data_IF_665353637756
#
_entry.id   IF_665353637756
#
_cell.length_a   1.000
_cell.length_b   1.000
_cell.length_c   1.000
_cell.angle_alpha   90.00
_cell.angle_beta   90.00
_cell.angle_gamma   90.00
#
_symmetry.space_group_name_H-M   'P 1'
#
loop_
_entity.id
_entity.type
_entity.pdbx_description
1 polymer ?
#
# COMPACT_ATOMS: atom_id res chain seq x y z
N UNK A 1 -34.40 -20.19 5.64
CA UNK A 1 -33.92 -21.54 6.19
C UNK A 1 -32.65 -21.29 6.86
N UNK A 2 -33.28 -20.66 8.50
CA UNK A 2 -31.55 -20.30 9.28
C UNK A 2 -31.46 -22.09 9.79
N UNK A 3 -30.05 -22.06 9.94
CA UNK A 3 -29.67 -23.18 10.78
C UNK A 3 -28.80 -22.20 12.12
N UNK A 4 -29.13 -21.67 13.11
CA UNK A 4 -28.70 -21.33 13.97
C UNK A 4 -27.82 -22.52 15.15
N UNK A 5 -26.83 -22.38 15.88
CA UNK A 5 -26.13 -22.93 16.22
C UNK A 5 -24.95 -22.28 17.54
N UNK A 6 -26.14 -22.40 18.69
CA UNK A 6 -25.49 -21.69 20.40
C UNK A 6 -24.30 -22.62 20.93
N UNK A 7 -23.37 -21.53 21.17
CA UNK A 7 -22.93 -21.59 23.22
C UNK A 7 -22.41 -22.49 23.06
N UNK A 8 -21.40 -22.72 23.71
CA UNK A 8 -20.55 -22.76 25.07
C UNK A 8 -20.22 -22.12 26.01
N UNK A 9 -20.17 -21.29 26.74
CA UNK A 9 -20.01 -20.62 27.84
C UNK A 9 -18.87 -21.59 28.90
N UNK A 10 -17.79 -20.99 29.27
CA UNK A 10 -17.10 -21.68 30.15
C UNK A 10 -16.65 -20.29 31.21
N UNK A 11 -16.87 -20.54 31.73
CA UNK A 11 -17.16 -19.56 33.27
C UNK A 11 -16.26 -19.62 34.03
N UNK A 12 -15.00 -19.08 34.44
CA UNK A 12 -14.17 -19.15 35.61
C UNK A 12 -12.90 -18.76 35.90
N UNK A 13 -12.06 -17.62 36.35
CA UNK A 13 -12.39 -17.26 37.41
C UNK A 13 -11.16 -15.79 37.66
N UNK A 14 -11.96 -14.87 38.32
CA UNK A 14 -11.76 -13.34 38.41
C UNK A 14 -10.55 -14.00 40.08
N UNK A 15 -9.40 -13.49 40.04
CA UNK A 15 -8.43 -13.54 41.15
C UNK A 15 -7.96 -12.33 41.36
N UNK A 16 -8.33 -11.39 41.76
CA UNK A 16 -7.89 -10.09 42.24
C UNK A 16 -6.68 -10.53 43.44
N UNK A 17 -5.47 -10.41 43.28
CA UNK A 17 -4.01 -10.19 44.22
C UNK A 17 -3.48 -8.82 43.88
N UNK A 18 -3.52 -8.37 44.56
CA UNK A 18 -2.81 -6.78 44.58
C UNK A 18 -1.59 -7.31 45.93
N UNK A 19 -0.78 -6.71 45.51
CA UNK A 19 0.71 -6.98 46.50
C UNK A 19 2.23 -7.23 46.35
N UNK A 20 3.17 -6.26 46.33
CA UNK A 20 4.14 -6.88 46.08
C UNK A 20 4.57 -6.27 44.99
N UNK A 21 4.99 -4.90 44.39
CA UNK A 21 6.51 -4.44 43.74
C UNK A 21 7.18 -5.00 43.63
N UNK A 22 7.78 -6.18 42.86
CA UNK A 22 9.19 -6.82 42.84
C UNK A 22 9.96 -5.79 41.70
N UNK A 23 10.73 -4.72 42.59
CA UNK A 23 11.29 -3.55 42.13
C UNK A 23 12.19 -4.65 40.88
N UNK A 24 12.39 -4.41 39.59
CA UNK A 24 13.04 -4.75 38.35
C UNK A 24 14.63 -4.17 38.83
N UNK A 25 15.01 -5.22 39.56
CA UNK A 25 16.88 -4.92 39.84
C UNK A 25 17.44 -4.06 38.30
N UNK A 26 17.62 -3.13 38.22
CA UNK A 26 18.21 -2.69 36.97
C UNK A 26 19.52 -3.37 37.13
N UNK A 27 19.89 -3.99 35.94
CA UNK A 27 21.06 -4.60 35.44
C UNK A 27 22.25 -4.02 36.06
N UNK A 28 22.81 -4.36 37.13
CA UNK A 28 24.32 -3.88 37.64
C UNK A 28 25.09 -4.07 36.57
N UNK A 29 25.51 -2.43 36.14
CA UNK A 29 26.03 -2.25 35.02
C UNK A 29 27.56 -3.33 34.92
N UNK A 30 27.68 -4.22 34.31
CA UNK A 30 28.60 -4.66 34.08
C UNK A 30 29.94 -4.31 33.46
N UNK A 31 30.86 -4.04 34.75
CA UNK A 31 32.27 -3.51 34.09
C UNK A 31 32.61 -3.90 32.80
N UNK A 32 33.02 -3.05 31.75
CA UNK A 32 33.74 -3.00 30.42
C UNK A 32 35.46 -3.54 31.26
N UNK A 33 35.47 -4.85 31.19
CA UNK A 33 37.14 -5.00 31.09
C UNK A 33 37.08 -5.11 29.77
N UNK A 34 38.20 -3.83 29.48
CA UNK A 34 38.51 -3.45 28.20
C UNK A 34 39.68 -4.70 27.89
N UNK A 35 39.44 -6.12 27.66
CA UNK A 35 40.96 -6.74 27.11
C UNK A 35 41.35 -6.07 25.81
N UNK A 36 42.71 -5.70 25.63
CA UNK A 36 43.54 -4.84 24.78
C UNK A 36 43.27 -5.55 23.71
N UNK A 37 43.15 -4.81 22.54
CA UNK A 37 43.03 -5.25 21.04
C UNK A 37 44.17 -6.33 20.60
N UNK A 38 43.23 -7.69 19.76
CA UNK A 38 44.23 -8.72 19.76
C UNK A 38 45.13 -7.97 19.21
N UNK A 39 46.51 -8.12 19.11
CA UNK A 39 47.64 -8.22 18.31
C UNK A 39 47.61 -9.68 17.55
N UNK A 40 47.72 -9.58 16.49
CA UNK A 40 47.90 -10.52 15.32
C UNK A 40 49.76 -10.81 15.51
N UNK A 41 49.74 -12.08 15.66
CA UNK A 41 51.36 -12.81 16.21
C UNK A 41 51.69 -12.15 14.55
N UNK A 42 52.44 -11.17 15.17
CA UNK A 42 53.74 -10.97 14.00
C UNK A 42 55.11 -12.25 14.41
N UNK A 43 55.26 -12.76 13.83
CA UNK A 43 56.86 -13.68 14.04
C UNK A 43 57.53 -12.32 14.16
N UNK A 44 58.46 -12.07 14.86
CA UNK A 44 59.67 -11.81 16.04
C UNK A 44 60.06 -13.05 16.64
N UNK A 45 60.73 -13.53 15.79
CA UNK A 45 62.70 -13.19 15.89
C UNK A 45 63.14 -13.80 16.89
N UNK A 46 64.18 -14.51 17.16
CA UNK A 46 65.15 -15.02 17.91
C UNK A 46 64.90 -14.06 19.49
N UNK A 47 64.39 -14.85 20.39
CA UNK A 47 64.84 -14.52 21.81
C UNK A 47 66.17 -15.34 22.02
N UNK A 48 66.98 -14.21 22.17
CA UNK A 48 68.51 -14.61 22.51
C UNK A 48 68.57 -15.71 23.98
N UNK A 49 69.49 -15.98 24.43
CA UNK A 49 69.35 -17.21 25.61
C UNK A 49 69.27 -16.39 27.00
N UNK A 50 68.30 -16.71 27.14
CA UNK A 50 67.80 -15.40 28.78
C UNK A 50 69.18 -15.65 29.56
N UNK A 51 69.65 -14.90 29.50
CA UNK A 51 70.99 -14.61 30.38
C UNK A 51 70.49 -15.15 32.21
N UNK A 52 71.69 -16.13 32.39
CA UNK A 52 71.24 -16.80 33.66
C UNK A 52 71.70 -15.87 34.60
N UNK A 53 70.48 -15.34 34.71
CA UNK A 53 70.22 -14.46 36.06
C UNK A 53 70.17 -15.15 37.53
N UNK A 54 71.55 -15.30 38.06
CA UNK A 54 71.41 -15.76 39.39
C UNK A 54 71.60 -16.95 40.06
N UNK A 55 72.80 -17.62 38.89
CA UNK A 55 74.06 -18.85 39.11
C UNK A 55 75.22 -18.38 39.27
N UNK A 56 75.76 -18.55 40.50
CA UNK A 56 77.26 -18.75 40.26
C UNK A 56 77.68 -19.51 39.50
N UNK A 57 78.73 -19.15 38.43
CA UNK A 57 79.33 -20.12 37.59
C UNK A 57 80.34 -21.35 38.29
N UNK A 58 79.37 -22.44 37.29
CA UNK A 58 80.53 -23.78 37.78
C UNK A 58 81.71 -23.35 38.30
N UNK A 59 82.83 -22.99 37.88
CA UNK A 59 84.13 -22.76 38.01
C UNK A 59 84.30 -22.00 39.49
N UNK A 60 83.44 -21.15 39.52
CA UNK A 60 83.14 -20.42 41.19
C UNK A 60 82.43 -21.16 42.28
N UNK A 61 81.18 -21.73 42.13
CA UNK A 61 80.42 -22.24 42.80
C UNK A 61 80.63 -23.23 43.47
N UNK A 62 81.82 -24.52 42.90
CA UNK A 62 82.39 -25.35 43.31
C UNK A 62 83.37 -24.94 44.66
N UNK A 63 85.11 -24.23 44.00
CA UNK A 63 85.52 -23.38 45.03
C UNK A 63 85.37 -22.69 45.93
N UNK A 64 84.10 -21.84 46.21
CA UNK A 64 83.01 -20.82 46.92
C UNK A 64 82.28 -21.97 47.99
N UNK A 65 81.60 -23.12 47.82
CA UNK A 65 80.80 -24.20 48.29
C UNK A 65 82.14 -25.10 48.91
N UNK A 66 82.99 -25.31 48.64
CA UNK A 66 83.98 -26.66 49.44
C UNK A 66 85.08 -25.54 50.78
N UNK A 67 84.97 -24.40 50.05
CA UNK A 67 85.40 -23.19 50.90
C UNK A 67 84.50 -22.98 52.40
N UNK A 68 83.29 -22.95 52.00
CA UNK A 68 82.18 -22.75 53.04
C UNK A 68 81.96 -23.93 53.86
N UNK A 69 81.92 -25.44 53.09
CA UNK A 69 81.69 -26.14 53.47
C UNK A 69 83.15 -27.06 54.65
N UNK A 70 84.13 -26.74 54.18
CA UNK A 70 85.28 -27.40 55.15
C UNK A 70 85.50 -26.64 56.66
N UNK A 71 85.32 -25.63 56.76
CA UNK A 71 85.13 -24.96 58.30
C UNK A 71 83.98 -25.23 59.08
N UNK A 72 82.55 -26.02 58.18
CA UNK A 72 81.67 -25.71 58.97
C UNK A 72 81.31 -27.31 58.94
N UNK A 73 81.80 -28.71 58.98
CA UNK A 73 82.23 -29.15 59.37
C UNK A 73 83.53 -29.54 60.14
N UNK A 74 84.83 -28.58 59.97
CA UNK A 74 85.67 -28.58 61.13
C UNK A 74 85.65 -28.32 62.38
N UNK A 75 84.76 -27.41 62.39
CA UNK A 75 84.02 -26.59 63.86
C UNK A 75 82.95 -27.06 63.77
N UNK A 76 82.54 -28.41 63.81
CA UNK A 76 81.47 -28.94 64.18
C UNK A 76 79.68 -28.07 64.29
N UNK A 77 80.02 -26.73 63.58
CA UNK A 77 79.02 -26.26 63.80
C UNK A 77 77.80 -27.20 63.37
N UNK A 78 77.75 -28.14 62.12
CA UNK A 78 77.23 -28.92 62.14
C UNK A 78 77.59 -30.86 62.01
N UNK A 79 76.99 -31.18 63.11
CA UNK A 79 76.89 -33.16 63.25
C UNK A 79 75.85 -33.49 61.84
N UNK A 80 76.53 -34.66 61.76
CA UNK A 80 75.86 -35.27 60.48
C UNK A 80 75.06 -36.86 61.30
N UNK A 81 73.92 -36.21 61.23
CA UNK A 81 73.07 -36.62 61.91
C UNK A 81 71.99 -38.15 60.74
N UNK A 82 71.35 -38.83 61.26
CA UNK A 82 70.49 -39.46 60.76
C UNK A 82 69.24 -38.36 59.96
N UNK A 83 69.21 -37.73 60.26
CA UNK A 83 68.40 -36.41 60.14
C UNK A 83 69.11 -35.68 58.75
N UNK A 84 69.93 -35.52 58.72
CA UNK A 84 71.08 -34.92 57.40
C UNK A 84 70.75 -36.13 56.72
N UNK A 85 70.91 -37.17 56.44
CA UNK A 85 70.84 -37.86 55.11
C UNK A 85 69.32 -37.86 55.15
N UNK A 86 68.21 -37.59 55.71
CA UNK A 86 66.58 -37.32 55.42
C UNK A 86 66.63 -35.86 54.74
N UNK A 87 67.22 -34.84 55.21
CA UNK A 87 67.74 -33.60 54.86
C UNK A 87 68.03 -33.49 53.23
N UNK A 88 69.02 -34.29 52.99
CA UNK A 88 69.75 -34.89 51.45
C UNK A 88 68.81 -35.23 50.82
N UNK A 89 67.96 -36.12 51.16
CA UNK A 89 67.01 -37.03 50.15
C UNK A 89 66.19 -36.51 49.92
N UNK A 90 65.71 -35.49 50.83
CA UNK A 90 64.24 -34.57 50.71
C UNK A 90 65.14 -33.25 49.87
N UNK A 91 66.05 -32.93 49.25
CA UNK A 91 66.85 -31.50 48.78
C UNK A 91 67.20 -32.45 47.27
N UNK A 92 67.23 -33.62 47.04
CA UNK A 92 67.78 -34.44 46.43
C UNK A 92 66.14 -34.48 45.59
N UNK A 93 64.85 -34.83 46.58
CA UNK A 93 63.80 -34.88 45.80
C UNK A 93 62.79 -33.17 45.70
N UNK A 94 63.12 -32.18 46.11
CA UNK A 94 63.01 -30.97 45.82
C UNK A 94 64.01 -30.39 43.90
N UNK A 95 65.23 -31.16 43.66
CA UNK A 95 65.71 -30.82 42.60
C UNK A 95 65.08 -31.63 41.42
N UNK A 96 64.77 -32.74 42.06
CA UNK A 96 64.03 -33.59 41.29
C UNK A 96 62.67 -32.89 40.58
N UNK A 97 62.21 -32.52 41.57
CA UNK A 97 60.68 -31.98 41.43
C UNK A 97 60.70 -31.00 40.89
N UNK A 98 61.32 -30.20 41.10
CA UNK A 98 62.18 -29.02 40.26
C UNK A 98 61.93 -28.83 38.49
N UNK A 99 63.11 -29.88 38.63
CA UNK A 99 63.59 -29.59 37.06
C UNK A 99 62.79 -31.08 36.33
N UNK A 100 61.87 -31.87 37.18
CA UNK A 100 61.02 -32.87 36.44
C UNK A 100 59.20 -32.60 36.33
N UNK A 101 59.08 -31.82 37.71
CA UNK A 101 57.87 -31.43 37.86
C UNK A 101 57.43 -29.96 37.38
N UNK A 102 58.59 -29.41 37.42
CA UNK A 102 58.48 -28.13 37.47
C UNK A 102 57.86 -27.44 35.83
N UNK A 103 58.33 -28.49 34.79
CA UNK A 103 58.36 -28.72 33.11
C UNK A 103 56.95 -28.92 33.23
N UNK A 104 56.34 -30.06 33.98
CA UNK A 104 54.58 -31.05 33.53
C UNK A 104 53.69 -29.50 34.70
N UNK A 105 54.19 -28.93 35.64
CA UNK A 105 53.06 -27.81 36.41
C UNK A 105 53.62 -26.68 35.25
N UNK A 106 54.29 -26.34 34.21
CA UNK A 106 54.61 -24.97 33.72
C UNK A 106 53.47 -25.38 32.57
N UNK A 107 53.57 -26.30 31.70
CA UNK A 107 52.60 -26.88 30.91
C UNK A 107 50.50 -26.53 31.27
N UNK A 108 50.97 -27.32 32.48
CA UNK A 108 49.47 -27.44 32.66
C UNK A 108 49.14 -26.22 32.71
N UNK A 109 49.74 -24.81 33.53
CA UNK A 109 49.47 -23.55 33.87
C UNK A 109 49.30 -23.16 32.34
N UNK A 110 49.91 -23.00 31.58
CA UNK A 110 49.93 -22.34 30.06
C UNK A 110 48.63 -23.35 29.37
N UNK A 111 48.28 -24.16 29.45
CA UNK A 111 47.18 -25.23 28.77
C UNK A 111 45.98 -24.96 29.57
N UNK A 112 45.66 -24.56 30.86
CA UNK A 112 44.52 -24.08 31.38
C UNK A 112 44.28 -22.54 31.21
N UNK A 113 45.78 -21.64 31.05
CA UNK A 113 45.49 -20.31 30.62
C UNK A 113 45.08 -20.19 28.94
N UNK A 114 45.29 -21.16 28.09
CA UNK A 114 44.79 -21.17 26.94
C UNK A 114 43.36 -21.49 27.09
N UNK A 115 42.76 -22.66 27.98
CA UNK A 115 41.98 -22.98 27.49
C UNK A 115 40.93 -21.83 28.15
N UNK A 116 41.11 -21.16 28.78
CA UNK A 116 40.64 -19.92 30.08
C UNK A 116 40.31 -19.00 28.80
N UNK A 117 40.68 -18.97 28.09
CA UNK A 117 41.19 -17.61 27.24
C UNK A 117 40.17 -18.00 25.88
N UNK A 118 40.19 -19.23 25.52
CA UNK A 118 39.40 -19.72 24.63
C UNK A 118 38.08 -19.89 24.65
N UNK A 119 37.49 -20.10 26.26
CA UNK A 119 36.06 -19.93 26.68
C UNK A 119 35.51 -18.63 27.39
N UNK A 120 36.65 -18.10 27.53
CA UNK A 120 36.63 -16.48 27.16
C UNK A 120 36.01 -15.53 26.01
N UNK A 121 36.79 -15.64 24.98
CA UNK A 121 36.61 -15.67 23.30
C UNK A 121 35.15 -16.32 23.13
N UNK A 122 34.54 -17.68 22.95
CA UNK A 122 33.78 -18.15 22.57
C UNK A 122 32.36 -17.52 23.66
N UNK A 123 32.68 -17.11 24.91
CA UNK A 123 31.69 -16.56 25.64
C UNK A 123 31.38 -15.36 24.83
N UNK A 124 32.39 -14.18 24.75
CA UNK A 124 32.20 -12.99 24.06
C UNK A 124 31.32 -13.22 22.62
N UNK A 125 31.73 -14.03 22.29
CA UNK A 125 31.11 -14.16 20.49
C UNK A 125 30.11 -14.83 20.72
N UNK A 126 29.51 -15.04 21.77
CA UNK A 126 28.34 -15.31 22.20
C UNK A 126 27.12 -14.30 22.08
N UNK A 127 27.95 -13.60 23.18
CA UNK A 127 27.20 -12.28 23.82
C UNK A 127 27.30 -11.04 22.46
N UNK A 128 28.41 -11.33 21.66
CA UNK A 128 28.59 -10.05 20.28
C UNK A 128 27.14 -11.05 19.26
N UNK A 129 26.89 -12.17 19.13
CA UNK A 129 26.08 -12.72 18.46
C UNK A 129 24.57 -11.97 18.94
N UNK A 130 24.61 -12.24 20.25
CA UNK A 130 23.18 -12.03 21.03
C UNK A 130 22.76 -10.50 20.64
N UNK A 131 23.68 -9.84 20.74
CA UNK A 131 23.87 -8.35 20.50
C UNK A 131 23.33 -7.90 18.99
N UNK A 132 23.98 -8.02 18.02
CA UNK A 132 23.69 -8.30 17.20
C UNK A 132 22.32 -8.79 16.49
N UNK A 133 21.64 -9.93 17.15
CA UNK A 133 20.48 -10.09 17.02
C UNK A 133 19.07 -9.40 17.69
N UNK A 134 19.88 -8.64 18.87
CA UNK A 134 19.15 -7.67 19.52
C UNK A 134 18.79 -6.54 18.70
N UNK A 135 19.75 -6.23 17.70
CA UNK A 135 19.88 -4.47 16.91
C UNK A 135 19.09 -4.79 15.90
N UNK A 136 19.18 -5.85 15.03
CA UNK A 136 18.32 -6.35 14.26
C UNK A 136 17.07 -6.42 14.52
N UNK A 137 16.66 -7.04 15.35
CA UNK A 137 15.01 -7.44 16.17
C UNK A 137 14.63 -5.37 16.49
N UNK A 138 15.61 -4.49 17.08
CA UNK A 138 15.39 -3.40 17.12
C UNK A 138 15.34 -2.26 16.14
N UNK A 139 16.04 -2.63 15.16
CA UNK A 139 15.78 -2.00 13.35
C UNK A 139 14.24 -2.59 12.85
N UNK A 140 14.34 -4.07 13.17
CA UNK A 140 12.58 -4.47 12.54
C UNK A 140 11.47 -3.69 13.20
N UNK A 141 11.55 -3.46 14.84
CA UNK A 141 10.35 -2.80 15.24
C UNK A 141 10.44 -1.11 14.71
N UNK A 142 11.45 -0.68 14.34
CA UNK A 142 11.80 0.67 14.41
C UNK A 142 10.65 0.86 12.72
N UNK A 143 11.05 -0.61 11.54
CA UNK A 143 10.51 -0.59 10.33
C UNK A 143 9.22 -0.62 10.85
N UNK A 144 8.84 -1.71 11.77
CA UNK A 144 6.96 -2.00 11.64
C UNK A 144 6.50 -0.77 12.58
N UNK A 145 7.05 0.48 13.15
CA UNK A 145 6.69 1.65 13.04
C UNK A 145 6.55 3.06 12.11
N UNK A 146 7.57 2.60 11.13
CA UNK A 146 7.59 3.43 10.11
C UNK A 146 6.21 3.35 9.00
N UNK A 147 6.04 1.79 9.16
CA UNK A 147 5.18 0.93 8.36
C UNK A 147 3.92 1.55 8.33
N UNK A 148 3.25 1.57 10.26
CA UNK A 148 2.30 2.04 10.60
C UNK A 148 2.26 3.51 10.70
N UNK A 149 2.95 4.33 10.50
CA UNK A 149 2.88 5.68 10.48
C UNK A 149 2.33 6.12 8.68
N UNK A 150 3.38 5.21 7.81
CA UNK A 150 2.56 5.29 6.37
C UNK A 150 1.27 4.99 6.32
N UNK A 151 0.79 3.94 6.23
CA UNK A 151 -0.61 3.07 6.56
C UNK A 151 -1.39 4.27 7.75
N UNK A 152 -1.15 4.78 8.36
CA UNK A 152 -2.00 5.95 8.82
C UNK A 152 -2.03 7.40 8.03
N UNK A 153 -0.69 7.74 7.37
CA UNK A 153 -1.20 8.82 6.31
C UNK A 153 -1.56 8.38 5.09
N UNK A 154 -1.69 7.23 4.49
CA UNK A 154 -2.10 6.39 3.61
C UNK A 154 -3.69 6.87 3.98
N UNK A 155 -4.57 5.94 4.70
CA UNK A 155 -5.70 6.18 5.38
C UNK A 155 -5.92 7.53 5.26
N UNK A 156 -5.34 8.38 5.55
CA UNK A 156 -5.99 9.83 5.52
C UNK A 156 -6.25 10.56 4.93
N UNK A 157 -4.96 10.22 3.49
CA UNK A 157 -5.02 10.19 2.10
C UNK A 157 -6.37 10.09 1.21
N UNK A 158 -6.10 8.39 1.99
CA UNK A 158 -7.73 7.67 0.97
C UNK A 158 -9.17 8.22 1.32
N UNK A 159 -9.20 8.66 2.63
CA UNK A 159 -10.17 9.42 2.94
C UNK A 159 -10.69 10.48 2.77
N UNK A 160 -9.47 11.47 2.14
CA UNK A 160 -9.78 12.92 1.89
C UNK A 160 -10.17 12.62 0.17
N UNK A 161 -9.49 11.95 -0.66
CA UNK A 161 -10.01 11.77 -1.85
C UNK A 161 -11.19 10.83 -1.70
N UNK A 162 -11.99 10.10 -0.92
CA UNK A 162 -13.10 9.52 -0.87
C UNK A 162 -13.92 10.81 -0.61
N UNK A 163 -13.69 11.67 -0.17
CA UNK A 163 -14.67 12.92 0.48
C UNK A 163 -14.40 13.38 -0.82
N UNK A 164 -13.27 14.15 -1.34
CA UNK A 164 -13.66 14.69 -3.01
C UNK A 164 -13.84 14.03 -3.51
N UNK A 165 -14.22 12.73 -3.82
CA UNK A 165 -14.97 12.12 -4.58
C UNK A 165 -16.40 11.80 -4.39
N UNK A 166 -16.87 11.55 -3.12
CA UNK A 166 -18.30 11.89 -2.47
C UNK A 166 -19.04 12.90 -3.43
N UNK A 167 -17.95 14.22 -3.50
CA UNK A 167 -18.77 15.54 -3.82
C UNK A 167 -19.22 15.18 -5.47
N UNK A 168 -17.88 15.01 -6.42
CA UNK A 168 -18.20 14.51 -7.46
C UNK A 168 -18.76 13.64 -7.94
N UNK A 169 -19.02 12.75 -7.24
CA UNK A 169 -19.81 11.60 -7.84
C UNK A 169 -21.73 11.84 -8.22
N UNK A 170 -21.90 12.66 -7.06
CA UNK A 170 -23.54 13.00 -7.28
C UNK A 170 -23.57 14.07 -8.96
N UNK A 171 -22.29 14.90 -8.85
CA UNK A 171 -22.45 15.88 -10.31
C UNK A 171 -22.54 15.17 -11.04
N UNK A 172 -21.74 13.93 -11.59
CA UNK A 172 -21.11 13.60 -12.41
C UNK A 172 -22.64 12.67 -13.06
N UNK A 173 -23.10 11.99 -11.32
CA UNK A 173 -24.21 11.22 -11.97
C UNK A 173 -25.67 11.62 -12.61
N UNK A 174 -26.01 13.59 -11.76
CA UNK A 174 -26.79 14.40 -12.59
C UNK A 174 -26.37 15.07 -13.91
N UNK A 175 -25.27 14.98 -14.19
CA UNK A 175 -24.81 15.79 -15.65
C UNK A 175 -25.27 14.56 -16.26
N UNK A 176 -25.02 12.78 -16.14
CA UNK A 176 -25.37 11.92 -17.04
C UNK A 176 -26.72 12.07 -17.85
N UNK A 177 -27.83 12.21 -15.83
CA UNK A 177 -29.17 12.24 -16.23
C UNK A 177 -29.66 13.46 -17.07
N UNK A 178 -29.48 14.48 -16.86
CA UNK A 178 -29.43 15.29 -17.77
C UNK A 178 -29.74 15.17 -19.13
N UNK A 179 -28.22 14.44 -19.62
CA UNK A 179 -27.29 14.46 -21.05
C UNK A 179 -28.33 13.30 -21.80
N UNK A 180 -28.97 12.89 -20.71
CA UNK A 180 -30.14 11.66 -21.67
C UNK A 180 -31.17 12.33 -21.72
N UNK A 181 -31.96 12.71 -20.60
CA UNK A 181 -33.21 13.70 -20.43
C UNK A 181 -33.12 14.21 -22.04
N UNK A 182 -32.20 15.46 -22.10
CA UNK A 182 -31.40 16.41 -23.57
C UNK A 182 -31.75 15.40 -24.98
N UNK A 183 -31.38 14.16 -25.15
CA UNK A 183 -31.06 13.31 -26.33
C UNK A 183 -32.49 12.38 -26.33
N UNK A 184 -33.05 12.36 -25.13
CA UNK A 184 -34.67 12.10 -25.14
C UNK A 184 -35.61 12.79 -26.11
N UNK A 185 -35.56 14.30 -25.60
CA UNK A 185 -36.36 15.55 -25.70
C UNK A 185 -35.80 15.66 -27.42
N UNK A 186 -34.60 15.95 -27.61
CA UNK A 186 -34.48 16.05 -28.98
C UNK A 186 -34.75 14.78 -30.57
N UNK A 187 -34.96 13.44 -29.64
CA UNK A 187 -35.37 12.60 -30.26
C UNK A 187 -36.52 12.61 -30.42
N UNK A 188 -37.61 13.23 -29.63
CA UNK A 188 -38.83 12.98 -29.47
C UNK A 188 -39.54 14.25 -30.11
N UNK A 189 -38.88 15.25 -30.52
CA UNK A 189 -39.03 16.46 -31.32
C UNK A 189 -39.05 16.14 -32.64
N UNK A 190 -37.86 15.49 -33.04
CA UNK A 190 -37.51 15.16 -34.22
C UNK A 190 -38.53 13.82 -35.12
N UNK A 191 -38.90 12.94 -33.96
CA UNK A 191 -40.10 12.00 -34.46
C UNK A 191 -40.86 12.85 -34.53
N UNK A 192 -41.19 14.15 -33.42
CA UNK A 192 -42.89 14.88 -33.58
C UNK A 192 -42.74 15.51 -35.06
N UNK A 193 -41.61 16.18 -35.36
CA UNK A 193 -41.45 17.03 -36.69
C UNK A 193 -41.92 16.00 -37.68
N UNK A 194 -41.64 15.21 -38.05
CA UNK A 194 -41.57 14.33 -39.01
C UNK A 194 -42.85 13.91 -39.01
N UNK A 195 -43.11 13.11 -37.96
CA UNK A 195 -44.73 12.49 -37.91
C UNK A 195 -45.91 13.91 -38.28
N UNK A 196 -45.41 15.26 -37.17
CA UNK A 196 -46.26 16.45 -38.52
C UNK A 196 -46.08 16.83 -40.11
N UNK A 197 -45.07 16.69 -40.57
CA UNK A 197 -44.58 16.41 -42.05
C UNK A 197 -45.25 15.74 -42.42
N UNK A 198 -45.27 13.97 -41.88
CA UNK A 198 -46.32 13.24 -42.88
C UNK A 198 -47.67 13.38 -42.85
N UNK A 199 -48.31 14.11 -41.66
CA UNK A 199 -49.49 14.34 -41.28
C UNK A 199 -49.84 15.66 -42.46
N UNK A 200 -48.85 16.36 -42.64
CA UNK A 200 -49.61 17.89 -43.31
C UNK A 200 -49.48 17.36 -44.91
N UNK A 201 -48.36 16.62 -45.41
CA UNK A 201 -48.27 15.95 -46.56
C UNK A 201 -49.67 15.31 -47.23
N UNK A 202 -50.20 14.69 -45.79
CA UNK A 202 -50.86 13.28 -46.53
C UNK A 202 -52.49 14.41 -46.41
N UNK A 203 -52.69 15.03 -45.38
CA UNK A 203 -53.69 15.98 -45.53
C UNK A 203 -53.94 16.66 -46.70
N UNK A 204 -52.89 17.82 -47.50
CA UNK A 204 -52.56 18.57 -48.54
C UNK A 204 -52.68 17.64 -49.46
N UNK A 205 -52.41 16.49 -49.62
CA UNK A 205 -52.79 15.35 -50.64
C UNK A 205 -53.96 14.96 -50.72
N UNK A 206 -55.18 15.09 -49.94
CA UNK A 206 -56.60 14.50 -49.47
C UNK A 206 -57.05 15.84 -49.99
N UNK A 207 -56.49 17.09 -49.65
CA UNK A 207 -57.19 18.23 -49.92
C UNK A 207 -57.29 18.87 -51.61
N UNK A 208 -56.03 18.52 -52.23
CA UNK A 208 -55.90 19.08 -53.19
C UNK A 208 -56.85 17.67 -54.13
N UNK A 209 -56.34 16.14 -53.76
CA UNK A 209 -56.76 15.47 -54.38
C UNK A 209 -58.87 15.76 -54.68
N UNK A 210 -59.34 16.26 -53.51
CA UNK A 210 -60.83 16.78 -53.08
C UNK A 210 -61.33 18.00 -54.45
N UNK A 211 -59.89 19.18 -54.19
CA UNK A 211 -60.19 20.16 -55.15
C UNK A 211 -59.81 19.65 -56.30
N UNK A 212 -59.27 19.12 -56.66
CA UNK A 212 -58.92 18.36 -58.50
C UNK A 212 -60.26 17.82 -58.83
N UNK A 213 -61.01 16.86 -58.35
CA UNK A 213 -61.88 15.74 -58.38
C UNK A 213 -63.02 17.02 -58.48
N UNK A 214 -63.25 17.65 -57.83
CA UNK A 214 -64.47 18.96 -58.09
C UNK A 214 -64.36 19.96 -58.90
N UNK A 215 -63.30 20.50 -59.45
CA UNK A 215 -63.01 21.73 -60.28
C UNK A 215 -62.34 20.80 -61.73
N UNK A 216 -63.78 21.46 -62.68
CA UNK A 216 -63.72 21.24 -64.06
C UNK A 216 -62.49 21.87 -64.58
N UNK A 217 -62.25 23.25 -64.65
CA UNK A 217 -61.24 24.17 -64.72
C UNK A 217 -59.91 23.65 -64.24
N UNK A 218 -59.58 22.95 -63.26
CA UNK A 218 -58.38 22.47 -63.06
C UNK A 218 -58.00 20.93 -63.47
N UNK A 219 -58.57 20.23 -64.01
CA UNK A 219 -59.02 19.56 -64.56
C UNK A 219 -58.38 19.45 -65.81
N UNK A 220 -59.48 20.69 -66.83
CA UNK A 220 -58.55 21.46 -68.09
C UNK A 220 -57.33 21.78 -67.87
N UNK A 221 -57.31 22.32 -66.96
CA UNK A 221 -55.95 23.15 -66.82
C UNK A 221 -55.02 21.97 -66.96
N UNK A 222 -55.16 21.26 -66.10
CA UNK A 222 -53.89 19.94 -65.72
C UNK A 222 -53.62 18.99 -67.40
N UNK A 223 -54.71 18.95 -68.03
CA UNK A 223 -53.99 18.39 -68.74
C UNK A 223 -53.96 18.94 -70.34
N UNK A 224 -54.33 20.28 -70.36
CA UNK A 224 -53.75 20.95 -71.47
C UNK A 224 -52.09 21.32 -70.95
N UNK A 225 -51.68 21.35 -69.70
CA UNK A 225 -50.20 21.53 -69.19
C UNK A 225 -49.51 20.29 -69.09
N UNK A 226 -50.54 19.43 -69.27
CA UNK A 226 -49.36 17.81 -69.50
C UNK A 226 -49.57 17.49 -71.13
N UNK A 227 -50.41 17.60 -71.90
CA UNK A 227 -50.20 18.07 -73.60
C UNK A 227 -48.91 18.51 -73.92
N UNK A 228 -49.17 20.24 -73.48
CA UNK A 228 -48.25 21.39 -73.43
C UNK A 228 -46.63 20.36 -73.02
N UNK A 229 -46.60 19.79 -72.21
CA UNK A 229 -44.99 19.32 -71.95
C UNK A 229 -44.82 18.27 -72.44
N UNK A 230 -45.82 17.16 -73.00
CA UNK A 230 -45.73 15.65 -73.42
C UNK A 230 -45.08 16.32 -75.04
N UNK A 231 -45.99 17.16 -75.72
CA UNK A 231 -45.35 17.72 -77.14
C UNK A 231 -44.10 18.99 -77.55
N UNK A 232 -43.58 18.99 -76.33
CA UNK A 232 -42.33 19.93 -76.31
C UNK A 232 -42.48 21.19 -76.69
N UNK A 233 -43.82 21.91 -76.53
CA UNK A 233 -44.01 23.33 -77.10
C UNK A 233 -43.84 24.33 -75.99
N UNK A 234 -43.75 23.71 -74.54
CA UNK A 234 -43.56 24.39 -73.89
C UNK A 234 -42.14 24.79 -73.58
N UNK A 235 -41.75 26.00 -74.02
CA UNK A 235 -40.39 26.87 -73.94
C UNK A 235 -41.08 27.68 -72.17
N UNK A 236 -39.78 27.10 -71.21
CA UNK A 236 -39.64 27.43 -69.64
C UNK A 236 -40.67 26.92 -69.24
N UNK A 237 -40.76 26.31 -68.02
CA UNK A 237 -42.00 25.68 -67.27
C UNK A 237 -42.79 26.50 -66.54
N UNK A 238 -44.18 26.50 -67.54
CA UNK A 238 -45.60 27.28 -66.77
C UNK A 238 -45.62 26.37 -65.57
N UNK A 239 -45.63 26.67 -63.94
CA UNK A 239 -45.99 25.92 -62.64
C UNK A 239 -47.14 24.87 -62.93
N UNK A 240 -46.82 23.82 -62.91
CA UNK A 240 -47.90 22.92 -62.87
C UNK A 240 -49.06 22.85 -61.87
N UNK A 241 -49.82 23.20 -62.55
CA UNK A 241 -51.38 23.78 -61.91
C UNK A 241 -51.71 22.91 -60.71
N UNK A 242 -51.09 21.88 -60.72
CA UNK A 242 -51.51 20.83 -59.34
C UNK A 242 -50.53 20.97 -58.29
N UNK A 243 -49.13 21.33 -58.85
CA UNK A 243 -48.09 22.37 -58.31
C UNK A 243 -48.36 23.50 -57.38
N UNK A 244 -49.46 23.84 -58.14
CA UNK A 244 -49.79 25.58 -57.50
C UNK A 244 -50.85 25.22 -56.86
N UNK A 245 -51.57 24.33 -56.56
CA UNK A 245 -52.57 24.12 -55.69
C UNK A 245 -51.93 23.35 -54.04
N UNK A 246 -51.16 22.68 -54.24
CA UNK A 246 -49.97 22.00 -53.15
C UNK A 246 -49.39 23.18 -52.80
N UNK A 247 -48.99 24.64 -53.63
CA UNK A 247 -48.81 25.81 -52.94
C UNK A 247 -49.27 26.52 -51.92
N UNK A 248 -50.69 26.55 -52.86
CA UNK A 248 -51.87 27.28 -52.48
C UNK A 248 -52.44 26.77 -50.72
N UNK A 249 -52.58 25.38 -50.47
CA UNK A 249 -52.55 24.94 -49.78
C UNK A 249 -51.42 25.19 -48.50
N UNK A 250 -50.18 25.06 -48.75
CA UNK A 250 -48.78 25.40 -47.79
C UNK A 250 -49.43 26.75 -47.45
N UNK A 251 -49.47 27.71 -48.41
CA UNK A 251 -49.81 29.15 -47.64
C UNK A 251 -50.69 29.14 -47.04
N UNK A 252 -52.30 29.19 -47.45
CA UNK A 252 -53.01 29.34 -46.68
C UNK A 252 -52.68 28.26 -44.84
N UNK A 253 -52.18 27.04 -45.13
CA UNK A 253 -52.14 26.84 -43.85
C UNK A 253 -51.49 27.42 -43.21
N UNK A 254 -50.09 27.81 -43.55
CA UNK A 254 -49.63 28.76 -42.87
C UNK A 254 -49.86 30.07 -42.26
N UNK A 255 -51.11 30.52 -43.08
CA UNK A 255 -51.89 32.11 -42.60
C UNK A 255 -52.60 31.35 -41.01
N UNK A 256 -53.35 30.18 -41.92
CA UNK A 256 -54.49 29.76 -40.47
C UNK A 256 -53.65 29.07 -39.29
N UNK A 257 -52.46 28.81 -39.46
CA UNK A 257 -51.42 28.41 -38.20
C UNK A 257 -50.83 29.97 -37.59
N UNK A 258 -50.87 31.04 -38.31
CA UNK A 258 -50.44 32.28 -37.76
C UNK A 258 -51.49 32.53 -37.12
N UNK A 259 -52.92 32.01 -37.45
CA UNK A 259 -54.02 33.17 -36.83
C UNK A 259 -54.32 32.33 -35.90
N UNK A 260 -54.10 31.11 -35.49
CA UNK A 260 -54.51 29.93 -34.67
C UNK A 260 -53.85 29.67 -33.28
N UNK A 261 -52.41 30.34 -32.95
CA UNK A 261 -51.89 30.57 -32.08
C UNK A 261 -52.09 30.45 -30.64
N UNK A 262 -53.08 29.82 -30.43
CA UNK A 262 -53.21 30.00 -28.79
C UNK A 262 -52.85 29.30 -27.88
N UNK A 263 -51.10 28.45 -28.39
CA UNK A 263 -50.13 27.83 -27.55
C UNK A 263 -51.04 27.00 -26.96
N UNK A 264 -52.38 26.19 -27.05
CA UNK A 264 -52.90 24.91 -26.43
C UNK A 264 -52.54 23.70 -27.04
N UNK A 265 -51.86 23.41 -28.13
CA UNK A 265 -51.67 22.39 -28.91
C UNK A 265 -49.47 22.21 -27.97
N UNK A 266 -49.12 23.30 -28.17
CA UNK A 266 -47.93 23.38 -27.63
C UNK A 266 -47.93 23.04 -26.38
N UNK A 267 -48.75 23.81 -25.78
CA UNK A 267 -48.70 22.78 -24.53
C UNK A 267 -49.36 21.76 -24.06
N UNK A 268 -50.28 20.79 -24.87
CA UNK A 268 -50.52 19.77 -24.75
C UNK A 268 -49.34 18.79 -25.24
N UNK A 269 -48.85 18.87 -26.26
CA UNK A 269 -47.56 18.16 -26.10
C UNK A 269 -46.44 18.22 -25.46
N UNK A 270 -45.95 19.51 -24.86
CA UNK A 270 -45.43 19.51 -23.29
C UNK A 270 -45.81 19.37 -22.64
N UNK A 271 -46.95 18.69 -21.79
CA UNK A 271 -47.66 18.04 -21.32
C UNK A 271 -47.42 16.68 -21.41
N UNK A 272 -47.31 16.25 -22.26
CA UNK A 272 -47.38 14.57 -22.77
C UNK A 272 -45.40 14.67 -22.97
N UNK A 273 -45.29 15.25 -23.29
CA UNK A 273 -43.42 15.04 -22.81
C UNK A 273 -42.84 15.18 -21.63
N UNK A 274 -43.68 16.14 -20.80
CA UNK A 274 -42.91 16.21 -19.35
C UNK A 274 -43.74 14.78 -18.63
N UNK A 275 -44.82 13.81 -19.28
CA UNK A 275 -45.46 12.48 -18.39
C UNK A 275 -44.44 11.57 -18.66
N UNK A 276 -44.08 11.70 -20.02
CA UNK A 276 -43.19 10.55 -20.58
C UNK A 276 -41.99 10.61 -20.00
N UNK A 277 -41.12 11.60 -19.50
CA UNK A 277 -39.87 12.04 -19.14
C UNK A 277 -40.22 12.01 -17.44
N UNK A 278 -40.83 11.94 -17.30
CA UNK A 278 -41.15 12.11 -15.64
C UNK A 278 -41.25 10.38 -15.48
N UNK A 279 -42.06 9.70 -16.33
CA UNK A 279 -41.83 8.13 -16.25
C UNK A 279 -40.63 7.51 -15.70
N UNK A 280 -40.11 8.17 -17.37
CA UNK A 280 -38.32 7.33 -16.97
C UNK A 280 -37.72 7.65 -15.79
N UNK A 281 -38.02 9.06 -15.17
CA UNK A 281 -37.41 9.32 -14.08
C UNK A 281 -37.57 8.24 -13.15
N UNK A 282 -38.83 8.20 -13.06
CA UNK A 282 -39.18 7.37 -12.28
C UNK A 282 -38.85 5.81 -12.39
N UNK A 283 -38.94 5.19 -13.41
CA UNK A 283 -37.98 4.19 -13.93
C UNK A 283 -36.11 3.67 -13.49
N UNK A 284 -35.79 4.89 -13.70
CA UNK A 284 -34.12 4.93 -13.46
C UNK A 284 -33.64 6.17 -12.07
N UNK A 285 -35.03 5.86 -11.38
CA UNK A 285 -34.62 6.26 -10.12
C UNK A 285 -33.62 7.93 -10.11
N UNK A 286 -34.08 8.53 -10.69
CA UNK A 286 -33.51 10.19 -11.02
C UNK A 286 -33.83 11.21 -10.10
N UNK A 287 -32.63 12.00 -9.67
CA UNK A 287 -33.07 12.59 -8.63
C UNK A 287 -34.00 13.78 -8.64
N UNK A 288 -34.46 13.90 -9.94
CA UNK A 288 -35.31 15.08 -9.93
C UNK A 288 -36.59 14.38 -10.72
N UNK A 289 -37.97 15.21 -10.87
CA UNK A 289 -38.66 15.26 -11.42
C UNK A 289 -39.36 16.66 -12.49
N UNK A 290 -39.79 16.57 -13.75
CA UNK A 290 -40.45 17.56 -14.05
C UNK A 290 -41.60 17.88 -13.43
N UNK A 291 -41.53 19.30 -13.06
CA UNK A 291 -43.35 19.43 -12.71
C UNK A 291 -44.35 19.38 -13.63
N UNK A 292 -45.26 19.02 -13.41
CA UNK A 292 -46.53 18.84 -14.58
C UNK A 292 -47.22 20.11 -15.13
N UNK A 293 -46.92 21.01 -14.01
CA UNK A 293 -47.47 22.51 -14.75
C UNK A 293 -46.43 23.55 -14.89
N UNK A 294 -45.33 23.53 -14.42
CA UNK A 294 -44.34 24.47 -14.87
C UNK A 294 -43.09 23.64 -15.93
N UNK A 295 -42.95 22.98 -16.09
CA UNK A 295 -41.78 21.62 -16.64
C UNK A 295 -40.13 21.99 -15.78
N UNK A 296 -40.66 22.77 -14.69
CA UNK A 296 -38.92 23.07 -13.92
C UNK A 296 -38.71 21.63 -13.64
N UNK A 297 -37.18 21.45 -13.14
CA UNK A 297 -36.74 19.92 -12.50
C UNK A 297 -37.39 20.51 -11.24
N UNK A 298 -37.65 19.73 -9.98
CA UNK A 298 -38.09 19.49 -8.77
C UNK A 298 -36.68 18.20 -8.46
N UNK A 299 -36.33 18.36 -7.09
CA UNK A 299 -35.77 17.39 -6.33
C UNK A 299 -36.70 16.60 -5.86
N UNK A 300 -36.15 15.01 -6.51
CA UNK A 300 -37.68 14.06 -5.73
C UNK A 300 -36.47 13.49 -4.20
#
# INVERSE_FOLDING_TARGET
>A
MLRTATSRFAKAGVSRASQGARGWAAPATSSFHFSAPRKEEEKEADAAPVATSGGIDPLYAIPVGVALAVPVLEFQWFDPNAETLLASTFLGFCVVAYTQGGEMMSTMFKDEAKDMLKAQNEAEEEVIAKLEESVEYMKLTENIVKDYQDVYDLTEESYAKLNASGVIKPQHKLKAQVEKLLSMIATEEANAYEKAKIAMMADATDAVTAEFSSSKELKKAALSSAIAKLTGKGGKAKADPVQAEFVKFFQATAQNAKASDDGSEAKEARATMITKMNAVAENESMYFRLDPASGKPVLV
#
